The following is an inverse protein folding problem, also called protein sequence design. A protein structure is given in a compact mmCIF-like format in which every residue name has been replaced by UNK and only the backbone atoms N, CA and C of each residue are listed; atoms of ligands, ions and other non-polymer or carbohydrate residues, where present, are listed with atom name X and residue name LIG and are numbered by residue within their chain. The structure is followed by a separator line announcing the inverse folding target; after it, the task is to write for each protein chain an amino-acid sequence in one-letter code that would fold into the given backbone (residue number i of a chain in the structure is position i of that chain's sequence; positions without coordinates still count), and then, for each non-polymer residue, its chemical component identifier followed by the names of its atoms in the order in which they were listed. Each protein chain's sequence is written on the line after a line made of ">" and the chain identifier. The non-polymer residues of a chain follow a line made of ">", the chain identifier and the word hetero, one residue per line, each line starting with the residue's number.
data_IF_428390655460
#
_entry.id   IF_428390655460
#
_cell.length_a   1.000
_cell.length_b   1.000
_cell.length_c   1.000
_cell.angle_alpha   90.00
_cell.angle_beta   90.00
_cell.angle_gamma   90.00
#
_symmetry.space_group_name_H-M   'P 1'
#
loop_
_entity.id
_entity.type
_entity.pdbx_description
1 polymer ?
#
# COMPACT_ATOMS: atom_id res chain seq x y z
N UNK A 1 -5.97 2.09 -11.22
CA UNK A 1 -6.79 1.97 -9.79
C UNK A 1 -8.03 2.61 -9.24
N UNK A 2 -8.44 1.93 -8.25
CA UNK A 2 -9.34 2.68 -7.24
C UNK A 2 -8.42 2.93 -5.72
N UNK A 3 -8.54 4.22 -5.48
CA UNK A 3 -8.25 4.26 -4.11
C UNK A 3 -9.02 4.75 -3.16
N UNK A 4 -9.63 4.40 -2.41
CA UNK A 4 -10.46 4.57 -1.06
C UNK A 4 -9.57 5.09 -0.03
N UNK A 5 -9.48 6.01 0.46
CA UNK A 5 -8.86 6.81 1.37
C UNK A 5 -9.52 7.37 2.73
N UNK A 6 -9.49 7.02 3.87
CA UNK A 6 -10.30 6.93 4.99
C UNK A 6 -9.71 7.11 6.34
N UNK A 7 -9.92 8.33 6.88
CA UNK A 7 -9.69 8.33 8.68
C UNK A 7 -10.48 7.66 9.67
N UNK A 8 -9.84 7.55 10.59
CA UNK A 8 -9.95 6.81 12.13
C UNK A 8 -9.71 8.07 13.22
N UNK A 9 -10.43 8.51 13.64
CA UNK A 9 -9.56 9.84 14.42
C UNK A 9 -9.14 11.18 13.88
N UNK A 10 -8.63 10.49 12.60
CA UNK A 10 -8.24 11.44 12.36
C UNK A 10 -8.97 12.37 10.88
N UNK A 11 -8.86 13.40 10.48
CA UNK A 11 -9.46 14.05 9.22
C UNK A 11 -8.37 14.23 8.26
N UNK A 12 -9.28 13.13 7.30
CA UNK A 12 -8.28 13.35 6.06
C UNK A 12 -8.52 14.59 5.01
N UNK A 13 -7.29 15.18 5.55
CA UNK A 13 -7.15 16.75 4.10
C UNK A 13 -6.66 16.74 2.80
N UNK A 14 -7.07 17.42 2.35
CA UNK A 14 -6.82 17.21 0.65
C UNK A 14 -5.37 16.82 0.47
N UNK A 15 -4.38 17.36 1.30
CA UNK A 15 -2.82 16.84 1.49
C UNK A 15 -2.13 15.98 1.81
N UNK A 16 -3.39 14.99 2.44
CA UNK A 16 -2.92 13.75 3.27
C UNK A 16 -3.50 12.90 1.84
N UNK A 17 -4.48 13.05 1.35
CA UNK A 17 -5.20 12.17 -0.20
C UNK A 17 -4.43 12.35 -0.65
N UNK A 18 -4.19 13.97 -1.22
CA UNK A 18 -2.49 13.62 -2.26
C UNK A 18 -1.55 12.88 -2.03
N UNK A 19 -0.99 13.21 -0.93
CA UNK A 19 0.35 12.28 -0.79
C UNK A 19 0.04 11.32 -0.78
N UNK A 20 -0.99 10.54 -0.03
CA UNK A 20 -1.53 8.73 -0.03
C UNK A 20 -1.29 8.63 -1.96
N UNK A 21 -1.80 9.26 -2.42
CA UNK A 21 -2.21 8.80 -3.74
C UNK A 21 -0.77 9.01 -4.74
N UNK A 22 -0.08 10.13 -4.26
CA UNK A 22 1.00 10.17 -5.25
C UNK A 22 2.23 8.86 -4.79
N UNK A 23 2.19 8.42 -3.78
CA UNK A 23 2.61 7.29 -2.83
C UNK A 23 2.29 5.81 -3.81
N UNK A 24 1.07 5.47 -3.43
CA UNK A 24 0.52 4.44 -4.39
C UNK A 24 1.00 4.83 -5.93
N UNK A 25 0.57 5.51 -6.27
CA UNK A 25 0.75 5.70 -7.78
C UNK A 25 2.36 4.91 -8.47
N UNK A 26 3.26 5.78 -7.63
CA UNK A 26 4.70 4.75 -7.96
C UNK A 26 4.66 3.79 -7.67
N UNK A 27 3.32 2.59 -7.35
CA UNK A 27 3.36 1.18 -7.09
C UNK A 27 2.36 0.77 -8.31
N UNK A 28 1.26 1.83 -8.88
CA UNK A 28 0.76 1.26 -9.78
C UNK A 28 1.92 0.89 -11.33
N UNK A 29 2.50 2.20 -11.38
CA UNK A 29 3.63 2.01 -12.48
C UNK A 29 4.20 1.05 -12.33
N UNK A 30 4.83 0.33 -11.37
CA UNK A 30 5.45 -1.17 -11.19
C UNK A 30 4.57 -2.37 -10.90
N UNK A 31 3.39 -2.34 -11.41
CA UNK A 31 2.52 -3.17 -11.00
C UNK A 31 1.32 -3.14 -11.50
N UNK A 32 0.91 -3.34 -12.41
CA UNK A 32 -0.29 -3.64 -13.75
C UNK A 32 -1.29 -4.04 -13.46
N UNK A 33 -1.00 -5.15 -11.94
CA UNK A 33 -1.98 -5.72 -11.46
C UNK A 33 -3.24 -5.59 -10.19
N UNK A 34 -2.94 -3.98 -10.34
CA UNK A 34 -3.16 -3.62 -8.64
C UNK A 34 -4.98 -3.17 -9.07
N UNK A 35 -6.01 -3.60 -8.01
CA UNK A 35 -7.30 -3.43 -8.68
C UNK A 35 -7.50 -2.22 -7.80
N UNK A 36 -7.92 -2.49 -6.60
CA UNK A 36 -8.76 -1.54 -5.76
C UNK A 36 -7.43 -1.39 -4.18
N UNK A 37 -7.20 -0.01 -3.96
CA UNK A 37 -6.55 0.07 -2.87
C UNK A 37 -7.43 0.56 -1.90
N UNK A 38 -7.70 -0.07 -0.31
CA UNK A 38 -8.05 0.83 0.97
C UNK A 38 -7.37 1.13 1.79
N UNK A 39 -6.90 2.84 1.88
CA UNK A 39 -6.01 2.70 2.98
C UNK A 39 -6.83 3.62 4.22
N UNK A 40 -6.45 3.07 5.28
CA UNK A 40 -6.86 3.96 7.07
C UNK A 40 -5.74 4.40 7.80
N UNK A 41 -5.89 6.03 7.66
CA UNK A 41 -5.00 6.75 8.43
C UNK A 41 -5.48 7.19 9.60
N UNK A 42 -4.82 6.57 10.99
CA UNK A 42 -5.26 6.68 12.39
C UNK A 42 -4.29 7.56 13.03
N UNK A 43 -4.82 8.35 13.96
CA UNK A 43 -3.63 9.29 15.04
C UNK A 43 -4.65 9.17 16.45
N UNK A 44 -3.65 8.23 17.10
CA UNK A 44 -3.85 7.91 18.62
C UNK A 44 -2.95 8.37 19.44
N UNK A 45 -3.45 9.82 20.04
CA UNK A 45 -2.49 10.04 21.84
C UNK A 45 -0.89 10.34 20.59
N UNK A 46 0.35 9.36 20.78
CA UNK A 46 0.95 9.63 19.83
C UNK A 46 1.78 8.92 18.92
N UNK A 47 0.90 7.65 18.89
CA UNK A 47 0.63 6.99 17.42
C UNK A 47 0.14 7.39 15.83
N UNK A 48 0.45 7.76 15.09
CA UNK A 48 0.35 7.71 14.22
C UNK A 48 0.53 6.20 12.97
N UNK A 49 -0.63 5.95 12.76
CA UNK A 49 -0.66 4.93 12.06
C UNK A 49 -1.20 5.05 10.88
N UNK A 50 -0.55 4.01 9.52
CA UNK A 50 -1.39 4.22 8.31
C UNK A 50 -1.18 2.32 7.58
N UNK A 51 -2.65 2.30 7.56
CA UNK A 51 -2.52 0.56 6.83
C UNK A 51 -3.27 0.84 5.44
N UNK A 52 -2.63 -0.14 4.78
CA UNK A 52 -3.50 -0.31 3.65
C UNK A 52 -3.45 -1.97 3.32
N UNK A 53 -4.76 -2.29 2.48
CA UNK A 53 -5.21 -3.17 1.49
C UNK A 53 -5.31 -3.52 0.40
N UNK A 54 -4.27 -4.19 -0.47
CA UNK A 54 -4.47 -3.46 -1.84
C UNK A 54 -4.78 -5.26 -2.49
N UNK A 55 -5.92 -5.13 -3.02
CA UNK A 55 -6.36 -6.18 -4.13
C UNK A 55 -5.08 -6.05 -5.53
N UNK A 56 -5.20 -7.39 -5.59
CA UNK A 56 -4.21 -8.06 -6.76
C UNK A 56 -4.63 -9.29 -7.78
N UNK A 57 -4.18 -9.44 -8.85
CA UNK A 57 -4.32 -10.85 -9.52
C UNK A 57 -4.25 -11.85 -8.99
N UNK A 58 -5.80 -12.64 -7.93
CA UNK A 58 -4.78 -13.77 -7.56
C UNK A 58 -4.36 -13.52 -6.30
N UNK A 59 -4.38 -12.43 -5.60
CA UNK A 59 -4.02 -12.44 -3.90
C UNK A 59 -4.38 -11.18 -3.79
N UNK A 60 -4.00 -11.02 -2.07
CA UNK A 60 -4.76 -9.28 -1.65
C UNK A 60 -3.46 -9.17 -0.39
N UNK A 61 -2.69 -7.87 -0.43
CA UNK A 61 -1.92 -7.60 -0.07
C UNK A 61 -2.04 -6.77 1.27
N UNK A 62 -1.54 -6.82 2.31
CA UNK A 62 -1.69 -5.90 3.69
C UNK A 62 -0.78 -5.05 4.28
N UNK A 63 -0.58 -3.86 4.30
CA UNK A 63 0.75 -3.32 5.08
C UNK A 63 0.24 -2.48 6.01
N UNK A 64 0.72 -2.19 7.11
CA UNK A 64 0.44 -1.21 8.49
C UNK A 64 1.67 -0.54 8.94
N UNK A 65 1.98 0.56 8.96
CA UNK A 65 3.07 0.90 9.59
C UNK A 65 2.40 1.71 10.62
N UNK A 66 3.07 2.53 12.23
CA UNK A 66 3.26 3.27 12.84
C UNK A 66 4.77 3.91 13.10
N UNK A 67 4.22 5.48 13.41
CA UNK A 67 5.47 6.34 13.86
C UNK A 67 4.69 7.51 14.47
N UNK A 68 5.68 8.46 14.53
CA UNK A 68 5.35 9.73 15.57
C UNK A 68 4.95 10.49 14.29
N UNK A 69 5.34 10.06 13.18
CA UNK A 69 4.98 11.35 12.12
C UNK A 69 3.81 10.45 11.26
N UNK A 70 2.35 10.95 10.57
CA UNK A 70 1.95 10.15 9.78
C UNK A 70 2.68 10.48 8.41
N UNK A 71 3.11 10.98 7.59
CA UNK A 71 3.82 10.91 6.80
C UNK A 71 5.28 9.98 6.51
N UNK A 72 5.87 9.96 7.84
CA UNK A 72 6.67 8.80 7.53
C UNK A 72 5.79 7.34 7.61
N UNK A 73 4.67 7.45 8.45
CA UNK A 73 4.18 6.39 8.74
C UNK A 73 3.66 5.32 6.76
N UNK A 74 3.42 6.35 6.62
CA UNK A 74 2.31 6.23 5.16
C UNK A 74 3.89 6.23 3.90
N UNK A 75 4.52 6.25 4.43
CA UNK A 75 6.04 6.08 3.48
C UNK A 75 6.61 4.98 4.15
N UNK A 76 6.64 4.10 5.53
CA UNK A 76 6.78 2.52 5.82
C UNK A 76 5.82 1.84 5.91
N UNK A 77 4.41 2.54 5.34
CA UNK A 77 3.87 1.30 5.29
C UNK A 77 3.87 0.97 3.51
N UNK A 78 4.47 1.95 2.71
CA UNK A 78 4.14 2.27 1.66
C UNK A 78 5.88 1.29 0.86
N UNK A 79 6.71 1.06 1.55
CA UNK A 79 7.69 0.66 1.62
C UNK A 79 7.22 -1.28 1.53
N UNK A 80 6.77 -1.04 2.25
CA UNK A 80 6.26 -2.25 2.89
C UNK A 80 5.42 -3.34 2.06
N UNK A 81 4.11 -2.33 1.43
CA UNK A 81 3.28 -2.82 0.06
C UNK A 81 4.21 -3.30 -0.79
N UNK A 82 5.27 -2.30 -1.16
CA UNK A 82 6.62 -2.47 -2.52
C UNK A 82 7.45 -3.62 -2.17
N UNK A 83 7.68 -3.90 -1.02
CA UNK A 83 8.49 -5.27 -1.28
C UNK A 83 7.30 -6.36 -1.36
N UNK A 84 6.12 -6.85 -0.91
CA UNK A 84 5.21 -7.52 -1.35
C UNK A 84 4.78 -8.17 -2.19
N UNK A 85 4.58 -6.49 -3.09
CA UNK A 85 4.74 -6.84 -4.43
C UNK A 85 5.60 -7.08 -5.49
N UNK A 86 6.90 -7.03 -4.98
CA UNK A 86 7.53 -7.40 -5.60
C UNK A 86 8.06 -8.92 -5.28
N UNK A 87 7.95 -9.42 -4.30
CA UNK A 87 7.84 -10.74 -3.83
C UNK A 87 6.59 -11.63 -5.15
N UNK A 88 5.64 -11.07 -4.98
CA UNK A 88 4.62 -11.62 -5.36
C UNK A 88 4.56 -11.90 -7.52
N UNK A 89 5.38 -10.43 -7.99
CA UNK A 89 5.81 -10.83 -9.11
C UNK A 89 6.83 -11.72 -9.06
N UNK A 90 7.89 -12.18 -8.25
CA UNK A 90 8.72 -12.63 -8.57
C UNK A 90 8.18 -14.38 -8.47
N UNK A 91 7.68 -14.66 -7.52
CA UNK A 91 7.28 -15.64 -7.72
C UNK A 91 5.94 -15.93 -8.35
N UNK A 92 5.82 -15.46 -9.39
CA UNK A 92 4.88 -15.69 -10.73
C UNK A 92 5.61 -16.24 -12.06
N UNK A 93 6.79 -14.98 -11.71
CA UNK A 93 7.74 -15.47 -12.52
C UNK A 93 8.76 -16.65 -12.50
N UNK A 94 8.92 -17.05 -11.01
CA UNK A 94 9.85 -18.59 -10.74
C UNK A 94 8.17 -19.55 -11.44
N UNK A 95 7.01 -19.47 -11.01
CA UNK A 95 6.07 -20.39 -11.29
C UNK A 95 6.50 -20.67 -13.26
N UNK A 96 6.37 -19.77 -13.89
CA UNK A 96 6.39 -19.74 -15.26
C UNK A 96 7.71 -20.23 -15.72
N UNK A 97 8.88 -20.20 -15.38
CA UNK A 97 10.03 -20.06 -15.58
C UNK A 97 10.46 -21.87 -15.08
N UNK A 98 9.85 -22.42 -13.74
CA UNK A 98 9.35 -23.80 -13.54
C UNK A 98 9.43 -24.89 -14.21
N UNK A 99 8.37 -24.41 -15.09
CA UNK A 99 7.25 -25.03 -15.86
C UNK A 99 8.05 -25.77 -17.18
N UNK A 100 9.64 -25.27 -17.58
CA UNK A 100 10.38 -25.74 -18.78
C UNK A 100 11.19 -27.15 -18.02
N UNK A 101 10.87 -27.39 -17.20
CA UNK A 101 11.56 -28.86 -17.26
C UNK A 101 11.23 -30.03 -17.17
#
# INVERSE_FOLDING_TARGET
>A
MQVNISGHHVEVTDALNDYVAQKLEKLERHFDQIGNVQVTLSVEKQRQKAEASVNIKGAQLHADAIHDDLYAAIDLMNDKLDRQLLKHKEKKVDRLHGNAR
#
